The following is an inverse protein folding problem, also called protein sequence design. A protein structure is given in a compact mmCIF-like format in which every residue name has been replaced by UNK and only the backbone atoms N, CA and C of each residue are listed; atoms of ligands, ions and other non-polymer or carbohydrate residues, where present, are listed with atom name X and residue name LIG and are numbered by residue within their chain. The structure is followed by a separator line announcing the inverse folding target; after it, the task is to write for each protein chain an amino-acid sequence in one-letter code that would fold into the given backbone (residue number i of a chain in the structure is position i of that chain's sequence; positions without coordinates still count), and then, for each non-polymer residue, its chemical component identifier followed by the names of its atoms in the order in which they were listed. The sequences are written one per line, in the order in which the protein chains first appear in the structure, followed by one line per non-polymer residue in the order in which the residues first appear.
data_IF_220662631351
#
_entry.id   IF_220662631351
#
_cell.length_a   1.000
_cell.length_b   1.000
_cell.length_c   1.000
_cell.angle_alpha   90.00
_cell.angle_beta   90.00
_cell.angle_gamma   90.00
#
_symmetry.space_group_name_H-M   'P 1'
#
loop_
_entity.id
_entity.type
_entity.pdbx_description
1 polymer ?
#
# COMPACT_ATOMS: atom_id res chain seq x y z
N UNK A 1 23.39 -15.03 1.69
CA UNK A 1 22.26 -13.85 1.29
C UNK A 1 21.77 -14.03 2.45
N UNK A 2 21.22 -15.14 3.37
CA UNK A 2 20.09 -14.99 4.86
C UNK A 2 21.19 -14.29 5.81
N UNK A 3 22.23 -14.48 5.58
CA UNK A 3 23.56 -13.92 7.11
C UNK A 3 23.30 -12.14 6.57
N UNK A 4 23.72 -11.69 5.58
CA UNK A 4 23.93 -10.55 5.57
C UNK A 4 22.75 -9.80 5.72
N UNK A 5 21.24 -10.06 5.53
CA UNK A 5 20.10 -9.57 6.11
C UNK A 5 19.91 -9.67 7.23
N UNK A 6 20.37 -10.44 8.11
CA UNK A 6 20.50 -10.70 9.77
C UNK A 6 21.61 -9.78 10.15
N UNK A 7 22.43 -9.14 9.37
CA UNK A 7 23.59 -8.23 9.93
C UNK A 7 22.74 -7.04 10.00
N UNK A 8 22.11 -6.95 8.28
CA UNK A 8 21.58 -5.57 8.52
C UNK A 8 19.98 -5.28 9.28
N UNK A 9 19.43 -6.13 9.58
CA UNK A 9 18.23 -6.10 10.40
C UNK A 9 19.30 -5.99 11.84
N UNK A 10 20.08 -6.84 12.39
CA UNK A 10 20.91 -6.12 13.30
C UNK A 10 20.79 -5.04 13.67
N UNK A 11 21.89 -4.33 13.02
CA UNK A 11 22.18 -2.67 12.13
C UNK A 11 20.96 -1.83 12.72
N UNK A 12 20.01 -1.92 12.03
CA UNK A 12 18.35 -2.01 11.68
C UNK A 12 17.92 -1.43 12.89
N UNK A 13 18.04 -2.64 14.16
CA UNK A 13 17.09 -2.66 15.48
C UNK A 13 18.30 -2.32 16.71
N UNK A 14 19.77 -1.70 15.68
CA UNK A 14 20.40 -0.73 16.70
C UNK A 14 20.83 0.31 17.19
N UNK A 15 20.31 0.88 15.69
CA UNK A 15 20.12 2.28 15.03
C UNK A 15 18.82 3.02 15.07
N UNK A 16 17.79 2.03 14.78
CA UNK A 16 16.15 2.60 14.85
C UNK A 16 15.18 1.38 15.93
N UNK A 17 16.05 0.63 16.69
CA UNK A 17 15.07 -0.04 17.58
C UNK A 17 13.61 0.67 17.82
N UNK A 18 13.85 1.94 18.39
CA UNK A 18 12.66 2.63 19.25
C UNK A 18 11.40 2.82 18.16
N UNK A 19 12.03 2.96 16.78
CA UNK A 19 11.01 2.97 15.63
C UNK A 19 10.15 2.14 15.19
N UNK A 20 10.77 0.73 14.75
CA UNK A 20 10.78 -0.50 14.46
C UNK A 20 9.84 -1.24 15.22
N UNK A 21 8.75 -1.69 15.09
CA UNK A 21 7.80 -2.44 15.53
C UNK A 21 8.08 -4.03 15.29
N UNK A 22 8.51 -4.14 14.18
CA UNK A 22 8.90 -5.83 13.93
C UNK A 22 9.71 -6.01 12.76
N UNK A 23 10.59 -7.29 12.50
CA UNK A 23 11.52 -7.07 11.77
C UNK A 23 10.93 -8.75 11.42
N UNK A 24 10.88 -9.01 9.93
CA UNK A 24 10.14 -10.36 9.35
C UNK A 24 11.70 -10.94 8.01
N UNK A 25 12.26 -11.98 8.23
CA UNK A 25 12.97 -12.33 7.68
C UNK A 25 12.20 -13.81 6.60
N UNK A 26 11.45 -13.39 5.79
CA UNK A 26 10.80 -14.33 4.53
C UNK A 26 11.40 -14.92 3.25
N UNK A 27 11.61 -15.95 2.72
CA UNK A 27 12.03 -16.01 1.56
C UNK A 27 13.42 -15.35 1.19
N UNK A 28 14.22 -15.05 1.98
CA UNK A 28 14.98 -14.38 1.33
C UNK A 28 15.18 -12.46 0.82
N UNK A 29 13.72 -11.62 1.94
CA UNK A 29 13.86 -10.10 2.08
C UNK A 29 13.72 -10.23 3.28
N UNK A 30 13.97 -8.70 3.46
CA UNK A 30 13.31 -8.52 4.76
C UNK A 30 12.99 -7.63 5.01
N UNK A 31 11.58 -7.62 5.63
CA UNK A 31 11.00 -6.73 5.87
C UNK A 31 11.09 -6.18 7.02
N UNK A 32 10.98 -4.60 7.62
CA UNK A 32 11.05 -3.77 8.33
C UNK A 32 9.42 -3.07 8.86
N UNK A 33 8.50 -3.13 10.09
CA UNK A 33 7.48 -2.59 10.24
C UNK A 33 7.59 -1.74 11.08
N UNK A 34 7.63 -0.55 10.78
CA UNK A 34 7.88 1.16 11.69
C UNK A 34 6.98 1.55 11.29
N UNK A 35 6.81 2.12 12.57
CA UNK A 35 6.03 3.37 13.12
C UNK A 35 5.68 4.69 12.46
N UNK A 36 4.69 4.62 12.35
CA UNK A 36 4.75 5.97 10.62
C UNK A 36 4.72 7.69 11.16
N UNK A 37 4.80 7.41 12.72
CA UNK A 37 5.33 8.87 12.84
C UNK A 37 6.92 9.04 12.55
N UNK A 38 7.86 7.88 12.61
CA UNK A 38 9.52 7.92 12.07
C UNK A 38 10.03 7.77 10.88
N UNK A 39 8.60 7.54 9.70
CA UNK A 39 8.80 6.90 8.79
C UNK A 39 9.83 7.90 7.76
N UNK A 40 9.83 9.10 8.06
CA UNK A 40 10.57 9.94 7.22
C UNK A 40 11.97 10.36 7.88
N UNK A 41 12.04 9.85 9.01
CA UNK A 41 13.26 9.56 10.04
C UNK A 41 13.90 8.87 9.48
N UNK A 42 13.48 7.27 9.74
CA UNK A 42 13.82 6.41 9.17
C UNK A 42 14.31 6.09 7.89
N UNK A 43 13.52 6.94 6.87
CA UNK A 43 14.27 6.37 5.45
C UNK A 43 15.25 7.68 5.18
N UNK A 44 15.51 8.76 5.74
CA UNK A 44 16.57 9.73 5.97
C UNK A 44 17.49 9.19 6.36
N UNK A 45 17.65 8.08 7.63
CA UNK A 45 18.94 7.40 7.75
C UNK A 45 19.01 6.07 7.54
N UNK A 46 18.35 5.41 6.41
CA UNK A 46 18.49 4.34 5.50
C UNK A 46 18.89 5.18 4.54
N UNK A 47 18.90 5.95 4.12
CA UNK A 47 19.40 6.33 2.86
C UNK A 47 20.54 6.88 3.35
N UNK A 48 20.80 7.98 4.01
CA UNK A 48 22.28 8.75 4.06
C UNK A 48 23.41 7.94 4.76
N UNK A 49 23.16 6.88 5.77
CA UNK A 49 24.36 6.18 6.75
C UNK A 49 24.68 5.29 5.34
N UNK A 50 26.21 5.09 5.42
CA UNK A 50 27.41 4.50 4.39
C UNK A 50 26.56 3.37 4.55
N UNK A 51 26.60 2.83 5.71
CA UNK A 51 25.86 0.97 6.04
C UNK A 51 24.78 0.57 5.71
N UNK A 52 23.94 1.70 5.28
CA UNK A 52 22.71 1.07 4.52
C UNK A 52 22.94 1.19 3.45
N UNK A 53 22.93 2.52 3.04
CA UNK A 53 23.17 3.45 1.73
C UNK A 53 21.79 2.39 0.56
N UNK A 54 20.81 3.08 1.02
CA UNK A 54 19.16 2.58 0.38
C UNK A 54 19.41 3.86 -0.63
N UNK A 55 20.29 4.05 -1.51
CA UNK A 55 20.48 5.39 -2.73
C UNK A 55 18.89 5.53 -3.58
N UNK A 56 18.13 3.86 -3.63
CA UNK A 56 17.00 3.87 -4.61
C UNK A 56 15.51 3.44 -3.93
N UNK A 57 14.75 4.37 -3.85
CA UNK A 57 13.17 3.87 -3.76
C UNK A 57 12.39 3.80 -5.00
N UNK A 58 12.26 1.99 -5.09
CA UNK A 58 11.93 1.56 -5.96
C UNK A 58 10.67 1.52 -6.38
N UNK A 59 9.52 1.40 -5.30
CA UNK A 59 8.31 1.56 -5.03
C UNK A 59 7.57 2.00 -4.12
N UNK A 60 6.59 2.62 -3.92
CA UNK A 60 5.75 3.42 -2.61
C UNK A 60 3.79 2.56 -3.01
N UNK A 61 3.68 1.68 -2.47
CA UNK A 61 2.32 0.79 -2.74
C UNK A 61 1.50 1.16 -1.13
N UNK A 62 0.16 1.86 -1.44
CA UNK A 62 -0.66 1.39 -0.07
C UNK A 62 -1.29 -0.07 -0.68
N UNK A 63 -1.35 -0.65 0.70
CA UNK A 63 -2.15 -1.56 0.78
C UNK A 63 -3.60 -1.50 2.05
N UNK A 64 -4.68 -2.42 1.40
CA UNK A 64 -5.89 -2.25 2.57
C UNK A 64 -6.10 -3.59 3.00
N UNK A 65 -5.74 -4.03 3.68
CA UNK A 65 -5.89 -5.09 5.29
C UNK A 65 -7.41 -5.01 5.67
N UNK A 66 -8.24 -4.46 4.90
CA UNK A 66 -9.59 -4.64 5.46
C UNK A 66 -10.83 -5.86 5.68
N UNK A 67 -9.87 -7.19 4.64
CA UNK A 67 -10.48 -8.62 4.36
C UNK A 67 -9.42 -9.04 4.38
N UNK A 68 -8.29 -8.83 5.46
CA UNK A 68 -7.14 -9.72 5.24
C UNK A 68 -6.64 -10.87 6.81
N UNK A 69 -6.77 -12.06 6.95
CA UNK A 69 -6.50 -12.15 7.90
C UNK A 69 -7.98 -13.00 8.44
N UNK A 70 -9.27 -12.16 8.10
CA UNK A 70 -10.40 -12.97 8.37
C UNK A 70 -10.98 -14.82 7.89
N UNK A 71 -9.72 -14.95 7.03
CA UNK A 71 -9.88 -16.58 6.78
C UNK A 71 -8.72 -17.95 7.23
N UNK A 72 -7.79 -16.86 7.90
CA UNK A 72 -6.22 -17.74 7.49
C UNK A 72 -5.72 -17.94 9.03
N UNK A 73 -5.79 -19.07 9.31
CA UNK A 73 -5.46 -19.63 10.91
C UNK A 73 -4.37 -18.59 11.73
N UNK A 74 -3.53 -18.02 10.76
CA UNK A 74 -1.91 -17.32 11.35
C UNK A 74 -2.64 -15.56 12.37
N UNK A 75 -4.06 -15.65 12.60
CA UNK A 75 -4.46 -15.06 13.78
C UNK A 75 -4.94 -13.22 12.73
N UNK A 76 -5.96 -12.73 13.60
CA UNK A 76 -6.42 -11.44 13.45
C UNK A 76 -4.62 -10.77 13.57
N UNK A 77 -4.76 -10.03 12.47
CA UNK A 77 -3.50 -9.12 12.60
C UNK A 77 -4.56 -7.76 13.36
N UNK A 78 -4.15 -7.78 14.39
CA UNK A 78 -4.63 -6.74 14.89
C UNK A 78 -3.67 -5.43 14.78
N UNK A 79 -4.46 -4.50 14.00
CA UNK A 79 -4.15 -3.06 13.69
C UNK A 79 -3.87 -2.95 12.59
N UNK A 80 -4.41 -1.66 11.99
CA UNK A 80 -4.60 -0.75 11.16
C UNK A 80 -4.78 -1.42 9.61
N UNK A 81 -6.72 -0.89 9.11
CA UNK A 81 -6.97 -1.13 7.72
C UNK A 81 -5.89 -0.82 6.94
N UNK A 82 -5.06 0.27 6.64
CA UNK A 82 -4.33 0.63 6.02
C UNK A 82 -2.56 0.38 5.90
N UNK A 83 -1.82 0.09 5.03
CA UNK A 83 -0.21 0.42 5.09
C UNK A 83 0.63 1.30 4.14
N UNK A 84 0.70 1.96 4.12
CA UNK A 84 2.40 2.25 3.23
C UNK A 84 3.40 1.22 3.27
N UNK A 85 3.66 0.61 1.88
CA UNK A 85 5.29 -0.17 1.59
C UNK A 85 5.63 0.53 0.90
N UNK A 86 7.11 0.66 1.14
CA UNK A 86 8.33 1.24 0.45
C UNK A 86 9.38 0.07 0.28
N UNK A 87 9.61 -0.08 -1.10
CA UNK A 87 10.34 -0.86 -1.66
C UNK A 87 11.64 -0.11 -1.75
N UNK A 88 13.08 -0.35 -1.19
CA UNK A 88 14.56 0.24 -1.06
C UNK A 88 15.34 -1.25 -1.76
N UNK A 89 16.50 -0.15 -2.62
CA UNK A 89 17.16 -0.85 -2.93
C UNK A 89 18.60 -0.13 -3.10
N UNK A 90 19.66 -0.72 -2.13
CA UNK A 90 21.26 -0.40 -2.25
C UNK A 90 21.79 -0.88 -3.79
N UNK A 91 22.41 -0.01 -4.16
CA UNK A 91 23.33 -0.56 -5.17
C UNK A 91 24.60 -1.02 -5.07
N UNK A 92 24.65 0.15 -4.06
CA UNK A 92 26.09 -0.07 -3.76
C UNK A 92 26.65 -1.35 -2.50
N UNK A 93 25.61 -2.02 -1.82
CA UNK A 93 25.59 -3.06 -1.42
C UNK A 93 24.96 -4.81 -1.79
N UNK A 94 24.35 -4.17 -2.90
CA UNK A 94 23.31 -4.86 -3.71
C UNK A 94 22.39 -5.61 -2.60
N UNK A 95 21.61 -4.95 -2.05
CA UNK A 95 20.45 -5.20 -1.11
C UNK A 95 19.33 -4.70 -0.95
N UNK A 96 17.79 -5.40 -1.12
CA UNK A 96 16.84 -4.99 -1.03
C UNK A 96 16.49 -4.81 0.27
N UNK A 97 15.39 -4.02 0.74
CA UNK A 97 14.83 -3.63 2.16
C UNK A 97 13.54 -3.28 1.50
N UNK A 98 12.42 -3.62 2.53
CA UNK A 98 10.55 -3.47 2.01
C UNK A 98 10.88 -2.85 3.84
N UNK A 99 10.15 -1.81 3.70
CA UNK A 99 9.48 -0.68 5.02
C UNK A 99 7.99 -1.01 4.62
N UNK A 100 7.53 -1.39 6.23
CA UNK A 100 5.82 -1.33 6.17
C UNK A 100 5.43 -0.67 7.07
N UNK A 101 4.63 0.87 7.09
CA UNK A 101 4.02 1.30 8.22
C UNK A 101 2.59 1.42 8.09
N UNK A 102 1.85 0.96 9.19
CA UNK A 102 0.49 1.10 9.54
C UNK A 102 0.13 2.01 9.94
N UNK A 103 -1.54 2.24 9.19
CA UNK A 103 -1.99 3.73 9.13
C UNK A 103 -2.96 3.58 9.63
N UNK A 104 -3.36 4.75 10.59
CA UNK A 104 -5.07 4.90 11.08
C UNK A 104 -6.32 4.44 10.19
N UNK A 105 -7.00 3.98 10.49
CA UNK A 105 -8.34 3.55 9.64
C UNK A 105 -9.59 4.51 9.10
N UNK A 106 -9.18 5.85 10.15
CA UNK A 106 -10.23 6.90 9.52
C UNK A 106 -9.69 8.08 8.70
N UNK A 107 -8.40 7.65 8.88
CA UNK A 107 -7.81 9.01 8.24
C UNK A 107 -6.36 8.97 7.79
N UNK A 108 -6.02 7.88 6.99
CA UNK A 108 -4.60 7.13 6.89
C UNK A 108 -3.54 8.51 6.33
N UNK A 109 -2.91 8.72 7.36
CA UNK A 109 -1.95 9.83 6.99
C UNK A 109 -0.14 9.14 7.47
N UNK A 110 0.65 10.39 6.86
CA UNK A 110 1.89 9.53 7.04
C UNK A 110 2.76 11.02 6.27
N UNK A 111 3.73 10.82 6.85
CA UNK A 111 5.06 11.82 6.49
C UNK A 111 5.46 11.28 5.03
N UNK A 112 5.68 12.53 3.63
CA UNK A 112 6.07 11.94 2.61
C UNK A 112 7.41 11.80 2.82
N UNK A 113 8.05 11.08 1.98
CA UNK A 113 9.39 10.90 1.46
C UNK A 113 10.19 11.02 0.34
N UNK A 114 9.43 12.53 -0.43
CA UNK A 114 9.74 13.09 -1.42
C UNK A 114 10.92 13.63 -1.59
N UNK A 115 11.71 14.81 -0.11
CA UNK A 115 12.75 15.24 -0.07
C UNK A 115 14.08 14.36 0.40
N UNK A 116 13.34 13.26 0.57
CA UNK A 116 14.34 12.09 0.56
C UNK A 116 15.02 11.46 -0.56
N UNK A 117 13.76 10.93 -1.82
CA UNK A 117 13.93 10.62 -2.57
C UNK A 117 12.66 11.56 -4.10
N UNK A 118 13.06 11.84 -4.38
CA UNK A 118 12.20 12.55 -5.79
C UNK A 118 11.31 11.82 -6.66
N UNK A 119 11.82 10.43 -6.77
CA UNK A 119 10.89 9.49 -7.13
C UNK A 119 9.39 9.22 -6.19
N UNK A 120 9.79 9.47 -5.18
CA UNK A 120 8.47 9.04 -4.43
C UNK A 120 7.16 10.07 -5.10
N UNK A 121 7.41 10.98 -6.04
CA UNK A 121 6.62 12.44 -5.92
C UNK A 121 4.96 11.65 -6.57
N UNK A 122 5.30 10.62 -7.28
CA UNK A 122 4.51 10.03 -8.14
C UNK A 122 3.62 8.83 -7.86
N UNK A 123 4.60 8.02 -6.94
CA UNK A 123 4.03 6.99 -5.92
C UNK A 123 3.26 7.23 -5.01
N UNK A 124 3.86 8.28 -3.87
CA UNK A 124 2.59 8.88 -3.13
C UNK A 124 1.20 9.44 -3.34
N UNK A 125 1.73 9.94 -4.72
CA UNK A 125 0.45 10.48 -5.15
C UNK A 125 -0.58 9.34 -5.97
N UNK A 126 -0.24 8.58 -6.12
CA UNK A 126 -0.28 7.12 -7.20
C UNK A 126 -0.91 6.21 -5.68
N UNK A 127 -0.43 6.32 -4.87
CA UNK A 127 -1.31 5.54 -3.40
C UNK A 127 -2.47 6.38 -2.72
N UNK A 128 -2.21 7.43 -2.59
CA UNK A 128 -3.38 9.07 -2.27
C UNK A 128 -4.64 8.71 -3.48
N UNK A 129 -4.67 8.32 -4.74
CA UNK A 129 -5.71 8.32 -5.80
C UNK A 129 -6.41 7.35 -5.64
N UNK A 130 -5.20 6.20 -5.18
CA UNK A 130 -5.77 4.37 -5.31
C UNK A 130 -6.31 4.07 -3.73
N UNK A 131 -5.71 4.71 -3.16
CA UNK A 131 -6.24 3.75 -1.39
C UNK A 131 -6.53 5.77 -0.33
N UNK A 132 -6.25 6.37 -0.92
CA UNK A 132 -6.64 7.36 -0.25
C UNK A 132 -5.82 8.20 0.95
N UNK A 133 -4.32 7.58 0.79
CA UNK A 133 -3.43 7.99 1.75
C UNK A 133 -3.12 8.99 1.98
N UNK A 134 -2.69 10.12 2.62
CA UNK A 134 -2.76 11.27 2.91
C UNK A 134 -1.07 11.69 2.56
N UNK A 135 -0.02 12.17 2.08
CA UNK A 135 1.08 12.09 2.69
C UNK A 135 1.48 14.01 2.76
N UNK A 136 1.62 13.54 3.96
CA UNK A 136 2.35 15.30 4.94
C UNK A 136 3.47 15.85 4.49
N UNK A 137 3.50 16.98 4.16
CA UNK A 137 4.69 17.52 3.44
C UNK A 137 4.85 17.14 1.64
N UNK A 138 3.90 16.85 1.10
CA UNK A 138 3.99 16.44 -0.63
C UNK A 138 4.18 17.76 -1.34
N UNK A 139 4.70 18.17 -1.85
CA UNK A 139 4.72 19.60 -2.66
C UNK A 139 3.09 20.03 -3.32
N UNK A 140 2.85 18.56 -4.55
CA UNK A 140 1.49 18.58 -4.78
C UNK A 140 0.53 17.37 -5.15
N UNK A 141 -0.17 17.01 -4.01
CA UNK A 141 -0.73 15.85 -3.79
C UNK A 141 -2.03 16.58 -4.08
N UNK A 142 -2.53 15.26 -5.85
CA UNK A 142 -3.44 15.10 -6.35
C UNK A 142 -3.22 14.51 -7.57
N UNK A 143 -4.86 13.97 -7.65
CA UNK A 143 -5.27 12.65 -8.24
C UNK A 143 -4.31 12.23 -9.50
N UNK A 144 -4.35 11.31 -10.22
CA UNK A 144 -3.28 11.23 -11.52
C UNK A 144 -3.41 10.04 -12.30
N UNK A 145 -4.19 8.88 -11.81
CA UNK A 145 -4.76 7.78 -12.17
C UNK A 145 -6.45 7.95 -12.60
N UNK A 146 -6.88 7.88 -11.67
CA UNK A 146 -8.21 8.73 -11.81
C UNK A 146 -8.84 9.91 -12.22
N UNK A 147 -9.90 9.52 -13.20
CA UNK A 147 -10.47 10.82 -13.93
C UNK A 147 -11.19 12.32 -13.04
N UNK A 148 -11.22 13.26 -13.20
CA UNK A 148 -11.11 14.83 -12.91
C UNK A 148 -12.28 14.88 -11.75
N UNK A 149 -13.49 14.15 -12.22
CA UNK A 149 -14.66 14.33 -11.26
C UNK A 149 -14.81 12.98 -10.59
N UNK A 150 -13.69 12.47 -10.56
CA UNK A 150 -13.81 10.39 -9.76
C UNK A 150 -14.07 10.57 -8.26
N UNK A 151 -15.12 10.11 -7.54
CA UNK A 151 -15.19 10.02 -6.32
C UNK A 151 -15.35 8.44 -5.46
N UNK A 152 -14.43 8.57 -4.53
CA UNK A 152 -13.72 7.97 -3.98
C UNK A 152 -12.15 7.21 -4.08
N UNK A 153 -12.43 5.97 -3.90
CA UNK A 153 -10.70 5.74 -4.29
C UNK A 153 -10.65 4.09 -4.72
N UNK A 154 -10.34 3.54 -5.71
CA UNK A 154 -10.98 2.19 -6.03
C UNK A 154 -10.19 1.29 -5.87
N UNK A 155 -9.14 1.12 -5.06
CA UNK A 155 -8.37 0.22 -4.53
C UNK A 155 -8.32 -0.74 -3.27
N UNK A 156 -9.69 0.42 -2.34
CA UNK A 156 -10.07 0.27 -1.36
C UNK A 156 -10.91 -1.39 -1.39
N UNK A 157 -11.59 -1.95 -0.38
CA UNK A 157 -11.90 -3.30 -0.76
C UNK A 157 -13.81 -3.02 -0.48
N UNK A 158 -13.71 -2.27 0.14
CA UNK A 158 -15.48 -1.33 0.10
C UNK A 158 -15.58 -0.87 -1.33
N UNK A 159 -14.53 -0.94 -2.15
CA UNK A 159 -15.04 0.22 -3.65
C UNK A 159 -15.33 -1.21 -4.59
N UNK A 160 -16.58 -0.58 -4.86
CA UNK A 160 -17.09 -2.15 -5.52
C UNK A 160 -16.59 -2.15 -6.95
N UNK A 161 -16.90 -3.15 -7.60
CA UNK A 161 -15.80 -3.54 -8.67
C UNK A 161 -15.73 -2.45 -10.09
N UNK A 162 -17.27 -2.33 -10.43
CA UNK A 162 -17.78 -1.37 -11.34
C UNK A 162 -18.05 -0.18 -11.50
N UNK A 163 -17.52 -0.05 -10.32
CA UNK A 163 -17.70 1.57 -9.60
C UNK A 163 -19.14 2.06 -9.39
N UNK A 164 -19.55 3.09 -9.42
CA UNK A 164 -20.76 3.52 -8.84
C UNK A 164 -21.64 4.60 -10.35
N UNK A 165 -20.27 5.09 -11.03
CA UNK A 165 -20.89 5.56 -12.69
C UNK A 165 -20.41 4.99 -13.93
N UNK A 166 -21.01 5.39 -14.67
CA UNK A 166 -20.53 4.92 -16.06
C UNK A 166 -20.83 6.43 -16.61
N UNK A 167 -19.91 6.49 -17.94
CA UNK A 167 -19.90 7.25 -19.15
C UNK A 167 -20.82 7.01 -20.05
N UNK A 168 -21.51 8.01 -20.89
CA UNK A 168 -21.91 7.63 -21.66
C UNK A 168 -22.27 9.13 -22.94
N UNK A 169 -22.59 9.11 -24.23
CA UNK A 169 -22.74 10.38 -24.86
C UNK A 169 -23.99 10.56 -24.99
N UNK A 170 -24.14 11.70 -25.14
CA UNK A 170 -25.50 12.58 -24.94
C UNK A 170 -26.06 13.01 -26.06
N UNK A 171 -26.72 12.39 -27.14
CA UNK A 171 -26.47 13.41 -28.82
C UNK A 171 -27.48 14.44 -28.58
N UNK A 172 -28.14 14.34 -27.74
CA UNK A 172 -29.00 15.92 -27.47
C UNK A 172 -28.52 17.43 -26.98
N UNK A 173 -27.78 16.06 -26.17
CA UNK A 173 -26.76 17.62 -25.02
C UNK A 173 -25.31 17.69 -25.83
N UNK A 174 -24.54 16.87 -26.91
CA UNK A 174 -23.96 16.90 -27.49
C UNK A 174 -22.37 16.60 -26.63
N UNK A 175 -22.47 15.84 -25.48
CA UNK A 175 -21.34 15.86 -24.73
C UNK A 175 -21.56 14.32 -24.12
N UNK A 176 -20.53 14.14 -23.29
CA UNK A 176 -20.40 13.15 -22.44
C UNK A 176 -20.72 13.70 -20.95
N UNK A 177 -21.95 12.33 -20.67
CA UNK A 177 -22.28 12.61 -19.38
C UNK A 177 -22.18 11.21 -18.26
N UNK A 178 -22.39 11.40 -17.44
CA UNK A 178 -22.16 10.72 -16.32
C UNK A 178 -23.47 9.93 -15.76
N UNK A 179 -23.60 8.78 -15.63
CA UNK A 179 -24.77 8.21 -15.06
C UNK A 179 -24.43 7.03 -13.88
N UNK A 180 -25.50 6.66 -13.27
CA UNK A 180 -25.35 5.76 -12.61
C UNK A 180 -25.01 4.39 -13.23
N UNK A 181 -24.67 3.11 -12.61
CA UNK A 181 -24.39 2.23 -13.38
C UNK A 181 -25.04 1.61 -14.06
N UNK A 182 -25.53 0.61 -14.86
CA UNK A 182 -26.53 -0.16 -15.63
C UNK A 182 -26.20 -1.80 -15.41
N UNK A 183 -24.50 -1.73 -15.18
CA UNK A 183 -24.37 -2.99 -15.83
C UNK A 183 -24.37 -4.04 -14.37
N UNK A 184 -25.16 -5.18 -14.53
CA UNK A 184 -25.46 -6.43 -13.35
C UNK A 184 -23.88 -7.09 -13.46
N UNK A 185 -23.59 -7.57 -12.45
CA UNK A 185 -22.27 -8.32 -11.90
C UNK A 185 -22.99 -9.34 -12.34
N UNK A 186 -21.97 -10.25 -13.71
CA UNK A 186 -21.67 -11.38 -14.13
C UNK A 186 -20.49 -12.45 -13.18
N UNK A 187 -20.96 -12.35 -12.00
CA UNK A 187 -20.10 -13.20 -11.64
C UNK A 187 -19.97 -14.77 -12.34
N UNK A 188 -18.91 -15.11 -12.56
CA UNK A 188 -19.06 -16.40 -13.47
C UNK A 188 -18.64 -17.25 -12.42
N UNK A 189 -18.90 -17.35 -11.04
CA UNK A 189 -18.54 -18.03 -9.51
C UNK A 189 -19.58 -19.08 -10.06
N UNK A 190 -19.25 -20.38 -10.49
CA UNK A 190 -20.20 -21.88 -10.64
C UNK A 190 -21.01 -21.98 -9.48
N UNK A 191 -22.49 -21.86 -9.82
CA UNK A 191 -23.55 -22.28 -8.52
C UNK A 191 -22.92 -23.24 -8.40
N UNK A 192 -22.40 -23.76 -6.81
CA UNK A 192 -22.25 -24.55 -6.48
C UNK A 192 -23.66 -24.98 -5.50
N UNK A 193 -24.37 -25.86 -6.39
CA UNK A 193 -25.29 -26.61 -5.78
C UNK A 193 -25.14 -27.79 -4.58
N UNK A 194 -25.05 -27.13 -4.03
CA UNK A 194 -24.42 -28.62 -2.59
C UNK A 194 -25.67 -29.00 -2.61
N UNK A 195 -26.34 -30.96 -2.67
CA UNK A 195 -27.16 -31.29 -2.46
C UNK A 195 -27.25 -31.55 -0.81
N UNK A 196 -28.63 -31.41 -0.20
CA UNK A 196 -28.90 -31.32 1.28
C UNK A 196 -28.14 -32.78 1.87
N UNK A 197 -27.38 -33.37 1.35
CA UNK A 197 -26.73 -34.38 1.71
C UNK A 197 -24.98 -34.45 2.13
N UNK A 198 -24.22 -33.65 1.16
CA UNK A 198 -23.10 -33.48 1.14
C UNK A 198 -22.50 -33.21 2.91
N UNK A 199 -23.08 -33.04 3.58
CA UNK A 199 -22.65 -32.76 5.20
C UNK A 199 -22.86 -34.18 5.86
N UNK A 200 -22.80 -35.24 5.80
CA UNK A 200 -23.01 -36.36 6.63
C UNK A 200 -21.91 -37.74 5.93
N UNK A 201 -20.82 -37.31 6.34
CA UNK A 201 -20.13 -38.36 7.17
C UNK A 201 -18.67 -38.24 7.01
#
# INVERSE_FOLDING_TARGET
MTEALQAVAAQAADKLGASITAVTLSRGELTLEIKREDIAKVCRVLRDDPVFGFEQLIDVCGVDYSTYGTESDDGARAGSRFAAIYHLLSIKHNRRLRLRAYLDDEMPRIDSVYEIWASANWFEREAFDLFGIIFEGHPDLRRILTDYGFIGHPFRKDFPLIGHVEMRYDESKRRVVYQPVTIEPRVQVPRVVRDEGFARD
#
